data_IF_961102217451
#
_entry.id   IF_961102217451
#
_cell.length_a   1.000
_cell.length_b   1.000
_cell.length_c   1.000
_cell.angle_alpha   90.00
_cell.angle_beta   90.00
_cell.angle_gamma   90.00
#
_symmetry.space_group_name_H-M   'P 1'
#
loop_
_entity.id
_entity.type
_entity.pdbx_description
1 polymer ?
#
# COMPACT_ATOMS: atom_id res chain seq x y z
N UNK A 1 -7.52 -1.58 -0.12
CA UNK A 1 -7.85 -1.61 -1.54
C UNK A 1 -7.00 -1.60 -1.99
N UNK A 2 -6.67 -2.39 -3.56
CA UNK A 2 -5.87 -2.63 -4.38
C UNK A 2 -4.97 -1.84 -5.18
N UNK A 3 -3.99 -1.19 -5.29
CA UNK A 3 -3.58 -0.64 -6.21
C UNK A 3 -3.22 -1.43 -7.57
N UNK A 4 -3.39 -0.68 -8.61
CA UNK A 4 -2.89 -1.73 -9.85
C UNK A 4 -1.98 -1.84 -10.01
N UNK A 5 -1.26 -2.52 -10.23
CA UNK A 5 0.42 -3.54 -10.39
C UNK A 5 1.17 -3.10 -9.16
N UNK A 6 0.46 -3.22 -8.11
CA UNK A 6 1.25 -3.51 -6.65
C UNK A 6 0.77 -4.55 -5.88
N UNK A 7 2.17 -4.69 -5.10
CA UNK A 7 1.85 -5.50 -3.94
C UNK A 7 1.73 -4.70 -3.28
N UNK A 8 1.21 -5.85 -1.79
CA UNK A 8 1.53 -5.54 -0.16
C UNK A 8 2.39 -6.64 0.53
N UNK A 9 3.44 -6.31 1.03
CA UNK A 9 4.11 -6.83 1.81
C UNK A 9 4.26 -6.38 3.18
N UNK A 10 3.83 -7.38 4.34
CA UNK A 10 3.67 -7.51 5.88
C UNK A 10 4.45 -7.98 6.23
N UNK A 11 5.49 -7.16 6.93
CA UNK A 11 6.67 -7.27 8.01
C UNK A 11 6.14 -7.69 9.22
N UNK A 12 5.91 -8.61 9.67
CA UNK A 12 5.43 -9.21 11.49
C UNK A 12 5.64 -10.17 11.58
N UNK A 13 5.14 -10.72 13.09
CA UNK A 13 5.09 -11.63 13.42
C UNK A 13 4.12 -12.78 12.93
N UNK A 14 4.54 -14.02 13.31
CA UNK A 14 3.23 -14.90 12.22
C UNK A 14 2.32 -14.41 12.95
N UNK A 15 1.79 -14.48 13.89
CA UNK A 15 0.55 -13.97 14.77
C UNK A 15 -0.51 -13.20 14.02
N UNK A 16 0.55 -11.83 13.65
CA UNK A 16 -0.10 -10.61 12.81
C UNK A 16 -0.24 -10.78 11.55
N UNK A 17 -0.34 -11.52 10.53
CA UNK A 17 -0.69 -12.38 9.73
C UNK A 17 -2.01 -12.40 9.22
N UNK A 18 -2.28 -13.20 10.06
CA UNK A 18 -3.85 -13.97 10.10
C UNK A 18 -5.11 -13.64 9.40
N UNK A 19 -5.17 -12.61 9.95
CA UNK A 19 -6.73 -11.71 9.36
C UNK A 19 -6.27 -11.06 8.16
N UNK A 20 -4.64 -10.71 7.36
CA UNK A 20 -4.63 -10.09 6.49
C UNK A 20 -4.39 -11.38 5.41
N UNK A 21 -4.29 -12.81 5.46
CA UNK A 21 -3.90 -14.04 5.01
C UNK A 21 -5.43 -14.03 4.65
N UNK A 22 -6.70 -14.06 5.64
CA UNK A 22 -7.94 -14.09 5.21
C UNK A 22 -8.69 -13.05 4.68
N UNK A 23 -8.29 -12.12 4.74
CA UNK A 23 -8.63 -11.10 3.56
C UNK A 23 -8.02 -10.85 2.00
N UNK A 24 -6.91 -11.42 2.05
CA UNK A 24 -6.98 -11.76 0.66
C UNK A 24 -6.75 -13.26 -0.09
N UNK A 25 -7.61 -13.83 0.83
CA UNK A 25 -8.04 -14.87 0.35
C UNK A 25 -9.73 -14.40 0.00
N UNK A 26 -10.14 -14.23 0.63
CA UNK A 26 -11.38 -13.15 0.18
C UNK A 26 -11.97 -12.31 -0.76
N UNK A 27 -10.90 -11.43 -1.29
CA UNK A 27 -10.27 -11.08 -2.12
C UNK A 27 -10.05 -11.36 -3.44
N UNK A 28 -9.90 -12.70 -3.06
CA UNK A 28 -9.04 -13.24 -4.75
C UNK A 28 -7.96 -13.11 -5.13
N UNK A 29 -7.04 -12.61 -4.01
CA UNK A 29 -5.79 -11.68 -4.39
C UNK A 29 -4.65 -12.02 -3.68
N UNK A 30 -4.24 -13.55 -3.35
CA UNK A 30 -3.49 -13.86 -2.63
C UNK A 30 -2.05 -13.70 -2.92
N UNK A 31 -2.17 -13.62 -4.16
CA UNK A 31 -1.06 -13.74 -4.88
C UNK A 31 -0.26 -12.18 -4.95
N UNK A 32 -0.78 -11.31 -4.36
CA UNK A 32 -0.42 -9.77 -4.34
C UNK A 32 -0.29 -9.62 -3.35
N UNK A 33 -0.19 -10.68 -2.19
CA UNK A 33 0.53 -10.26 -0.76
C UNK A 33 1.41 -11.30 -0.39
N UNK A 34 2.76 -10.39 0.03
CA UNK A 34 3.59 -11.51 0.63
C UNK A 34 4.12 -10.77 2.19
N UNK A 35 4.96 -11.56 3.25
CA UNK A 35 5.10 -12.03 4.12
C UNK A 35 6.67 -11.84 4.41
N UNK A 36 7.19 -11.35 5.48
CA UNK A 36 8.49 -11.20 6.08
C UNK A 36 8.10 -11.20 7.78
N UNK A 37 8.42 -12.82 7.90
CA UNK A 37 8.24 -13.49 8.78
C UNK A 37 9.39 -12.75 10.07
N UNK A 38 9.36 -12.11 10.98
CA UNK A 38 10.19 -11.89 12.21
C UNK A 38 9.60 -12.73 13.28
N UNK A 39 11.05 -13.49 13.57
CA UNK A 39 11.48 -14.45 14.53
C UNK A 39 11.47 -13.20 16.01
N UNK A 40 10.79 -14.80 17.22
CA UNK A 40 11.51 -13.81 18.85
C UNK A 40 13.24 -13.53 18.28
N UNK A 41 13.65 -14.42 18.00
CA UNK A 41 15.49 -14.07 18.06
C UNK A 41 16.08 -12.57 16.89
N UNK A 42 15.02 -12.41 15.94
CA UNK A 42 15.91 -10.92 15.44
C UNK A 42 15.26 -9.84 16.35
N UNK A 43 14.01 -10.16 17.49
CA UNK A 43 14.18 -9.26 18.18
C UNK A 43 14.89 -9.14 19.10
N UNK A 44 15.83 -10.25 19.98
CA UNK A 44 17.08 -10.34 20.49
C UNK A 44 17.92 -10.08 20.10
N UNK A 45 18.61 -10.19 18.85
CA UNK A 45 19.57 -9.60 18.35
C UNK A 45 19.38 -8.10 17.58
N UNK A 46 18.39 -7.56 17.80
CA UNK A 46 18.03 -5.92 16.71
C UNK A 46 18.46 -6.03 15.69
N UNK A 47 17.89 -7.20 14.94
CA UNK A 47 18.51 -6.77 13.36
C UNK A 47 16.90 -6.79 12.43
N UNK A 48 16.33 -6.06 13.06
CA UNK A 48 15.15 -6.18 12.67
C UNK A 48 14.76 -5.08 11.07
N UNK A 49 15.63 -4.41 11.10
CA UNK A 49 16.17 -3.61 10.20
C UNK A 49 16.52 -4.38 8.63
N UNK A 50 17.71 -4.84 9.30
CA UNK A 50 18.30 -6.61 8.34
C UNK A 50 16.96 -7.27 7.63
N UNK A 51 16.51 -7.90 8.89
CA UNK A 51 15.36 -8.60 8.27
C UNK A 51 14.52 -7.96 7.61
N UNK A 52 14.12 -6.94 7.98
CA UNK A 52 13.37 -6.19 6.76
C UNK A 52 13.69 -6.12 5.21
N UNK A 53 14.72 -5.29 5.41
CA UNK A 53 15.67 -4.98 4.00
C UNK A 53 15.76 -6.69 3.31
N UNK A 54 16.32 -7.13 3.83
CA UNK A 54 16.92 -8.44 3.38
C UNK A 54 15.57 -9.63 2.65
N UNK A 55 14.29 -9.60 3.89
CA UNK A 55 13.02 -9.88 3.22
C UNK A 55 12.25 -9.69 2.02
N UNK A 56 11.86 -8.47 2.05
CA UNK A 56 11.79 -7.45 0.82
C UNK A 56 12.46 -8.01 -0.11
N UNK A 57 13.58 -7.40 -0.15
CA UNK A 57 14.99 -8.01 -1.44
C UNK A 57 14.42 -9.68 -1.82
N UNK A 58 14.80 -10.50 -1.14
CA UNK A 58 14.09 -12.09 -1.47
C UNK A 58 12.89 -11.90 -2.26
N UNK A 59 11.76 -10.98 -1.51
CA UNK A 59 10.49 -11.54 -2.47
C UNK A 59 10.66 -10.69 -3.40
N UNK A 60 11.18 -9.77 -3.97
CA UNK A 60 11.03 -9.35 -4.98
C UNK A 60 12.04 -9.66 -5.96
N UNK A 61 13.39 -10.07 -5.60
CA UNK A 61 13.94 -11.25 -6.41
C UNK A 61 13.28 -12.04 -7.15
N UNK A 62 12.41 -12.79 -6.15
CA UNK A 62 11.88 -14.03 -6.51
C UNK A 62 10.45 -13.85 -7.61
N UNK A 63 10.09 -12.72 -7.78
CA UNK A 63 9.15 -12.33 -8.69
C UNK A 63 9.60 -12.48 -10.21
N UNK A 64 9.00 -13.04 -10.79
CA UNK A 64 9.18 -12.56 -12.18
C UNK A 64 9.23 -11.24 -13.53
N UNK A 65 7.89 -10.91 -12.82
CA UNK A 65 7.88 -9.24 -13.07
C UNK A 65 7.99 -8.46 -11.51
N UNK A 66 8.70 -7.38 -11.73
CA UNK A 66 8.51 -6.26 -10.78
C UNK A 66 7.05 -5.39 -10.89
N UNK A 67 6.75 -5.36 -9.42
CA UNK A 67 5.71 -4.40 -9.22
C UNK A 67 6.00 -3.03 -9.86
N UNK A 68 5.25 -2.14 -9.95
CA UNK A 68 5.51 -0.82 -10.08
C UNK A 68 5.16 -0.05 -8.73
N UNK A 69 4.86 -0.46 -7.55
CA UNK A 69 4.64 -0.38 -6.06
C UNK A 69 4.37 -1.13 -5.24
N UNK A 70 5.04 -0.97 -4.13
CA UNK A 70 5.06 -2.11 -2.64
C UNK A 70 4.60 -0.95 -1.76
N UNK A 71 3.69 -1.64 -1.45
CA UNK A 71 2.91 -0.95 -0.47
C UNK A 71 3.66 -1.81 0.88
N UNK A 72 4.44 -1.33 1.26
CA UNK A 72 5.24 -2.07 2.77
C UNK A 72 4.68 -1.87 3.88
N UNK A 73 4.43 -2.81 4.86
CA UNK A 73 3.37 -2.43 6.11
C UNK A 73 4.72 -2.88 7.08
N UNK A 74 4.74 -1.76 7.82
CA UNK A 74 5.25 -2.32 9.18
C UNK A 74 4.74 -2.32 10.42
N UNK A 75 4.68 -2.85 11.43
CA UNK A 75 3.99 -2.94 12.32
C UNK A 75 4.73 -2.47 13.45
N UNK A 76 3.41 -2.60 14.79
CA UNK A 76 4.23 -2.34 15.79
C UNK A 76 5.62 -2.37 16.78
N UNK A 77 6.46 -3.91 16.33
CA UNK A 77 7.43 -4.16 16.67
C UNK A 77 8.08 -3.24 16.33
N UNK A 78 8.63 -2.61 14.81
CA UNK A 78 9.43 -1.44 14.41
C UNK A 78 9.29 -0.31 15.54
N UNK A 79 8.17 0.22 15.89
CA UNK A 79 7.99 1.06 16.92
C UNK A 79 8.40 1.23 18.03
N UNK A 80 8.53 -0.18 18.61
CA UNK A 80 8.42 -0.08 20.02
C UNK A 80 10.21 -0.15 19.99
N UNK A 81 10.94 -0.86 19.17
CA UNK A 81 12.12 -1.66 18.88
C UNK A 81 13.13 0.29 18.22
N UNK A 82 12.47 1.11 17.86
CA UNK A 82 13.06 2.21 17.12
C UNK A 82 13.39 2.09 16.14
N UNK A 83 13.37 1.01 15.36
CA UNK A 83 13.56 0.90 14.20
C UNK A 83 13.82 2.09 13.13
N UNK A 84 15.18 2.16 12.41
CA UNK A 84 15.29 3.22 11.75
C UNK A 84 14.54 2.87 10.28
N UNK A 85 13.33 3.76 10.30
CA UNK A 85 12.75 3.32 9.05
C UNK A 85 13.05 4.10 7.86
N UNK A 86 13.95 5.64 7.91
CA UNK A 86 14.56 6.18 6.65
C UNK A 86 15.61 5.13 5.96
N UNK A 87 16.50 4.06 7.17
CA UNK A 87 17.31 3.38 6.93
C UNK A 87 17.13 2.31 5.75
N UNK A 88 15.62 1.78 6.60
CA UNK A 88 14.92 0.33 5.45
C UNK A 88 14.69 0.86 4.32
N UNK A 89 13.65 1.86 4.26
CA UNK A 89 13.00 2.31 2.82
C UNK A 89 14.54 2.80 1.62
N UNK A 90 15.33 3.42 2.38
CA UNK A 90 16.42 4.41 1.39
C UNK A 90 17.66 3.01 1.20
N UNK A 91 17.39 2.31 1.62
CA UNK A 91 17.80 0.77 1.17
C UNK A 91 17.09 0.41 0.01
N UNK A 92 16.34 0.14 0.41
CA UNK A 92 14.88 -0.40 -0.71
C UNK A 92 15.13 0.27 -1.93
N UNK A 93 14.81 1.07 -2.11
CA UNK A 93 14.75 2.73 -3.09
C UNK A 93 15.97 2.51 -3.74
N UNK A 94 17.31 2.18 -2.97
CA UNK A 94 18.83 2.40 -3.52
C UNK A 94 18.41 0.61 -4.37
N UNK A 95 18.10 -0.06 -4.35
CA UNK A 95 18.21 -1.90 -4.21
C UNK A 95 17.23 -1.58 -6.10
N UNK A 96 15.69 -0.98 -5.45
CA UNK A 96 14.63 -1.19 -6.63
C UNK A 96 14.31 0.00 -6.98
N UNK A 97 15.26 0.98 -7.91
CA UNK A 97 14.61 2.17 -8.37
C UNK A 97 13.67 2.63 -9.34
N UNK A 98 13.30 1.53 -9.66
CA UNK A 98 11.90 1.56 -10.47
C UNK A 98 10.71 0.86 -9.68
N UNK A 99 10.93 0.99 -8.49
CA UNK A 99 9.82 0.48 -7.86
C UNK A 99 9.46 1.75 -6.59
N UNK A 100 8.11 2.17 -6.65
CA UNK A 100 7.64 2.84 -5.75
C UNK A 100 7.36 2.18 -4.44
N UNK A 101 8.00 2.63 -3.13
CA UNK A 101 7.89 2.25 -1.80
C UNK A 101 6.75 2.96 -0.88
N UNK A 102 5.98 2.47 -1.07
CA UNK A 102 4.71 3.63 -0.06
C UNK A 102 4.99 2.91 1.39
N UNK A 103 4.90 4.14 2.38
CA UNK A 103 5.07 3.67 4.02
C UNK A 103 3.65 3.01 4.58
N UNK A 104 3.65 2.48 4.96
CA UNK A 104 2.04 2.02 5.33
C UNK A 104 2.72 1.26 6.65
N UNK A 105 1.74 1.75 7.85
CA UNK A 105 1.88 1.39 9.19
C UNK A 105 0.39 0.72 9.78
N UNK A 106 0.85 -1.00 10.27
CA UNK A 106 -0.41 -1.43 11.07
C UNK A 106 0.35 -1.53 12.72
N UNK A 107 0.17 -0.30 12.91
CA UNK A 107 0.64 0.19 14.56
C UNK A 107 -0.34 1.00 15.25
N UNK A 108 -1.96 0.06 15.42
CA UNK A 108 -3.43 0.36 16.10
C UNK A 108 -2.76 0.69 17.38
N UNK A 109 -1.71 -0.12 18.26
CA UNK A 109 -1.86 0.02 19.63
C UNK A 109 -0.85 0.94 19.98
N UNK A 110 -0.29 1.38 19.88
CA UNK A 110 0.76 3.32 19.38
C UNK A 110 -0.17 4.50 18.88
N UNK A 111 -1.26 4.14 18.67
CA UNK A 111 -1.90 5.22 17.90
C UNK A 111 -3.22 5.46 19.12
N UNK A 112 -2.57 7.05 19.98
CA UNK A 112 -3.99 7.23 21.06
C UNK A 112 -4.73 8.32 20.29
N UNK A 113 -4.15 9.10 19.84
CA UNK A 113 -5.10 10.11 19.06
C UNK A 113 -4.46 10.52 17.51
N UNK A 114 -5.20 10.83 16.71
CA UNK A 114 -4.68 11.64 15.21
C UNK A 114 -5.15 10.57 14.06
N UNK A 115 -4.90 10.33 13.13
CA UNK A 115 -5.69 9.78 11.96
C UNK A 115 -4.64 8.19 12.62
N UNK A 116 -6.24 7.19 11.88
CA UNK A 116 -6.31 5.78 11.64
C UNK A 116 -4.88 5.11 10.92
N UNK A 117 -4.86 3.68 11.16
CA UNK A 117 -3.91 3.07 10.25
C UNK A 117 -4.50 3.38 8.72
N UNK A 118 -5.55 3.12 8.62
CA UNK A 118 -6.71 2.96 7.34
C UNK A 118 -6.29 4.60 6.83
N UNK A 119 -6.76 5.92 7.03
CA UNK A 119 -6.59 6.95 6.99
C UNK A 119 -5.40 7.53 6.82
N UNK A 120 -3.95 7.08 7.51
CA UNK A 120 -2.81 7.20 6.88
C UNK A 120 -2.27 6.76 5.25
N UNK A 121 -2.65 5.01 5.56
CA UNK A 121 -2.71 4.65 4.26
C UNK A 121 -3.33 5.11 3.34
N UNK A 122 -4.75 5.85 3.04
CA UNK A 122 -5.48 6.27 2.21
C UNK A 122 -4.50 7.85 1.81
N UNK A 123 -3.69 8.06 2.73
CA UNK A 123 -2.99 9.36 2.86
C UNK A 123 -2.22 8.82 1.99
N UNK A 124 -1.37 8.19 1.81
CA UNK A 124 -0.15 7.45 1.58
C UNK A 124 0.13 7.22 0.21
N UNK A 125 -1.60 6.09 -0.25
CA UNK A 125 -1.91 6.30 -1.27
C UNK A 125 -2.06 7.69 -2.39
N UNK A 126 -3.06 8.43 -1.87
CA UNK A 126 -3.07 9.63 -2.16
C UNK A 126 -1.97 10.63 -2.86
N UNK A 127 -0.67 10.64 -2.03
CA UNK A 127 0.29 11.19 -2.30
C UNK A 127 1.27 10.58 -2.83
N UNK A 128 0.95 9.57 -3.73
CA UNK A 128 1.84 8.58 -4.46
C UNK A 128 1.17 9.40 -5.92
N UNK A 129 -0.16 9.63 -5.81
CA UNK A 129 -0.45 11.04 -7.37
C UNK A 129 0.25 12.10 -7.69
N UNK A 130 1.00 12.28 -8.79
CA UNK A 130 1.57 13.32 -8.58
C UNK A 130 0.71 14.98 -8.63
N UNK A 131 1.29 15.91 -8.29
CA UNK A 131 -0.03 16.93 -8.33
C UNK A 131 0.09 17.73 -9.72
N UNK A 132 -1.33 17.51 -10.28
CA UNK A 132 -1.33 18.23 -11.62
C UNK A 132 -2.18 19.26 -11.66
N UNK A 133 -2.46 19.84 -12.83
CA UNK A 133 -3.42 21.44 -13.10
C UNK A 133 -4.97 20.44 -12.56
N UNK A 134 -5.81 20.96 -12.45
CA UNK A 134 -6.98 20.88 -11.69
C UNK A 134 -7.88 20.72 -13.66
N UNK A 135 -8.51 19.84 -14.21
CA UNK A 135 -9.28 19.59 -14.98
C UNK A 135 -10.39 19.95 -14.51
N UNK A 136 -11.21 20.59 -15.16
CA UNK A 136 -12.58 21.21 -15.35
C UNK A 136 -13.58 20.28 -15.54
N UNK A 137 -13.17 19.38 -16.50
CA UNK A 137 -14.06 18.16 -17.12
C UNK A 137 -13.94 16.67 -16.59
N UNK A 138 -13.40 16.97 -15.15
CA UNK A 138 -12.90 15.96 -14.65
C UNK A 138 -13.49 16.26 -13.13
N UNK A 139 -14.06 15.10 -12.36
CA UNK A 139 -14.53 14.79 -11.11
C UNK A 139 -13.58 13.20 -10.28
N UNK A 140 -12.88 13.59 -9.46
CA UNK A 140 -12.37 12.41 -8.80
C UNK A 140 -12.65 12.18 -7.81
N UNK A 141 -13.23 10.72 -7.57
CA UNK A 141 -13.77 10.56 -6.08
C UNK A 141 -12.76 9.49 -5.17
N UNK A 142 -12.81 10.64 -3.97
CA UNK A 142 -12.00 10.02 -3.09
C UNK A 142 -12.53 9.54 -1.63
N UNK A 143 -11.60 8.31 -1.24
CA UNK A 143 -11.96 7.21 -0.62
C UNK A 143 -13.26 5.97 -0.76
N UNK A 144 -13.83 6.26 -1.96
CA UNK A 144 -14.14 4.75 -1.81
C UNK A 144 -13.24 3.46 -2.44
N UNK A 145 -13.41 2.29 -1.43
CA UNK A 145 -12.63 0.87 -2.39
C UNK A 145 -13.21 0.69 -3.27
N UNK A 146 -14.55 0.67 -3.75
CA UNK A 146 -15.11 0.12 -4.80
C UNK A 146 -15.61 1.15 -5.85
N UNK A 147 -15.74 1.00 -7.09
CA UNK A 147 -16.38 1.59 -8.12
C UNK A 147 -17.59 2.21 -8.06
N UNK A 148 -18.12 3.20 -8.48
CA UNK A 148 -19.22 3.55 -8.52
C UNK A 148 -20.04 2.73 -9.27
N UNK A 149 -21.79 2.79 -9.33
CA UNK A 149 -22.34 1.87 -9.71
C UNK A 149 -22.57 2.84 -10.95
N UNK A 150 -22.61 2.47 -12.06
CA UNK A 150 -22.93 3.36 -13.77
C UNK A 150 -24.08 3.62 -13.37
N UNK A 151 -25.41 2.80 -12.92
CA UNK A 151 -26.80 4.01 -12.64
C UNK A 151 -26.87 4.42 -11.80
N UNK A 152 -25.97 4.71 -10.43
CA UNK A 152 -26.03 5.76 -9.58
C UNK A 152 -26.58 7.47 -10.04
N UNK A 153 -27.17 7.90 -9.79
CA UNK A 153 -27.63 9.15 -10.15
C UNK A 153 -26.46 10.18 -10.42
N UNK A 154 -25.38 10.25 -9.46
CA UNK A 154 -24.55 10.51 -9.59
C UNK A 154 -23.58 10.56 -11.36
N UNK A 155 -23.47 9.24 -11.23
CA UNK A 155 -22.50 9.05 -12.22
C UNK A 155 -23.19 9.19 -14.03
N UNK A 156 -24.90 9.18 -13.90
CA UNK A 156 -25.72 9.67 -15.24
C UNK A 156 -25.52 11.59 -14.82
N UNK A 157 -25.86 11.91 -14.14
CA UNK A 157 -25.35 13.15 -13.91
C UNK A 157 -24.07 13.47 -14.84
N UNK A 158 -22.97 13.67 -14.25
CA UNK A 158 -21.65 13.69 -14.84
C UNK A 158 -21.41 13.45 -16.26
N UNK A 159 -21.84 11.81 -16.54
CA UNK A 159 -22.02 11.79 -18.22
C UNK A 159 -22.81 12.74 -19.05
N UNK A 160 -24.16 13.01 -18.64
CA UNK A 160 -24.90 13.98 -18.81
C UNK A 160 -24.28 15.37 -19.35
N UNK A 161 -23.73 16.21 -18.00
CA UNK A 161 -22.72 17.05 -18.70
C UNK A 161 -21.50 16.66 -19.30
N UNK A 162 -20.85 15.98 -20.06
CA UNK A 162 -19.30 15.57 -20.51
C UNK A 162 -18.47 15.40 -19.34
N UNK A 163 -19.08 15.09 -17.84
CA UNK A 163 -18.17 15.59 -17.04
C UNK A 163 -17.33 13.92 -16.90
N UNK A 164 -16.04 13.91 -16.80
CA UNK A 164 -15.60 12.71 -16.48
C UNK A 164 -15.79 11.81 -15.13
N UNK A 165 -15.71 10.94 -15.24
CA UNK A 165 -15.63 10.53 -13.50
C UNK A 165 -14.41 9.91 -13.47
N UNK A 166 -13.46 9.67 -12.11
CA UNK A 166 -11.83 9.34 -12.04
C UNK A 166 -12.24 8.46 -10.76
N UNK A 167 -11.88 7.32 -10.92
CA UNK A 167 -11.82 6.46 -9.39
C UNK A 167 -10.62 5.62 -9.32
N UNK A 168 -9.89 5.72 -8.20
CA UNK A 168 -8.73 5.26 -8.24
C UNK A 168 -9.09 3.70 -8.11
N UNK A 169 -10.45 2.64 -7.86
CA UNK A 169 -10.74 1.64 -8.10
C UNK A 169 -10.69 0.85 -9.06
N UNK A 170 -11.06 2.41 -9.96
CA UNK A 170 -11.34 1.82 -11.42
C UNK A 170 -9.90 1.88 -12.18
N UNK A 171 -8.46 2.13 -12.14
CA UNK A 171 -7.73 2.66 -12.58
C UNK A 171 -7.06 1.09 -13.12
N UNK A 172 -6.93 0.75 -14.31
CA UNK A 172 -6.13 -0.10 -14.85
C UNK A 172 -4.77 -0.48 -14.88
N UNK A 173 -4.08 0.58 -14.63
CA UNK A 173 -2.52 0.16 -14.50
C UNK A 173 -1.58 1.51 -13.67
N UNK A 174 -0.72 1.22 -13.31
CA UNK A 174 -0.10 2.37 -12.77
C UNK A 174 0.08 3.37 -12.98
N UNK A 175 0.15 3.93 -14.40
CA UNK A 175 0.24 5.21 -15.24
C UNK A 175 -0.97 5.73 -14.73
N UNK A 176 -2.15 5.03 -15.07
CA UNK A 176 -3.43 5.48 -15.16
C UNK A 176 -3.56 5.59 -13.32
N UNK A 177 -3.26 5.28 -12.83
CA UNK A 177 -4.05 5.66 -11.38
C UNK A 177 -2.75 7.06 -11.31
N UNK A 178 -1.96 7.17 -11.66
CA UNK A 178 -1.20 8.28 -11.38
C UNK A 178 -1.51 9.57 -12.31
N UNK A 179 -2.23 9.44 -13.19
CA UNK A 179 -3.01 9.94 -14.13
C UNK A 179 -4.09 10.84 -14.07
#
# INVERSE_FOLDING_TARGET
MLMPEAIQIYVCADNCMRGVVLTAAEMNAAERFSFVIVEEENLLNGNLEDVTIEGVTDILNRLDEKPKAVLLFTVCLHHFLGSDLERIYGELEKRFPEIFFMRCFMDPIMQKTGPTPDQKLRRAMYDAVPERKADPECVTVLGSDFVLDESADICRILKKNGIRLREAPACKNWEDYQS
#
